data_IF_262471675229
#
_entry.id   IF_262471675229
#
_cell.length_a   1.000
_cell.length_b   1.000
_cell.length_c   1.000
_cell.angle_alpha   90.00
_cell.angle_beta   90.00
_cell.angle_gamma   90.00
#
_symmetry.space_group_name_H-M   'P 1'
#
loop_
_entity.id
_entity.type
_entity.pdbx_description
1 polymer ?
#
# COMPACT_ATOMS: atom_id res chain seq x y z
N UNK A 1 19.68 -1.12 10.62
CA UNK A 1 19.99 0.19 10.65
C UNK A 1 20.38 0.64 11.75
N UNK A 2 21.76 1.83 11.48
CA UNK A 2 22.26 2.28 12.29
C UNK A 2 21.34 3.31 13.42
N UNK A 3 21.36 3.19 14.71
CA UNK A 3 20.56 4.03 15.46
C UNK A 3 20.53 5.55 15.21
N UNK A 4 21.42 6.32 14.69
CA UNK A 4 21.02 7.52 14.54
C UNK A 4 19.77 8.08 13.36
N UNK A 5 19.54 7.01 12.68
CA UNK A 5 18.50 7.10 11.43
C UNK A 5 17.15 7.15 11.88
N UNK A 6 16.58 6.81 12.93
CA UNK A 6 15.36 6.66 13.46
C UNK A 6 14.64 7.37 13.80
N UNK A 7 15.23 8.61 14.34
CA UNK A 7 13.96 10.08 14.21
C UNK A 7 14.30 10.69 12.90
N UNK A 8 15.25 10.62 11.96
CA UNK A 8 14.99 10.67 10.53
C UNK A 8 14.14 9.99 10.11
N UNK A 9 13.57 8.85 9.66
CA UNK A 9 12.76 7.95 9.25
C UNK A 9 11.50 8.61 9.68
N UNK A 10 11.15 9.08 10.61
CA UNK A 10 10.14 9.56 11.17
C UNK A 10 9.77 10.94 11.03
N UNK A 11 10.56 11.50 10.68
CA UNK A 11 10.53 12.87 9.74
C UNK A 11 9.98 12.72 8.76
N UNK A 12 10.68 11.76 7.70
CA UNK A 12 10.73 11.47 6.69
C UNK A 12 9.23 10.71 6.62
N UNK A 13 8.87 10.71 7.28
CA UNK A 13 7.61 9.58 7.16
C UNK A 13 6.27 11.03 7.23
N UNK A 14 6.49 11.90 8.62
CA UNK A 14 5.63 13.07 7.73
C UNK A 14 5.94 13.69 6.71
N UNK A 15 6.98 14.25 6.17
CA UNK A 15 7.21 14.68 4.67
C UNK A 15 6.16 13.59 3.48
N UNK A 16 6.34 12.36 3.51
CA UNK A 16 5.84 11.20 3.01
C UNK A 16 4.92 11.50 2.37
N UNK A 17 3.95 11.06 3.84
CA UNK A 17 2.39 11.28 3.76
C UNK A 17 1.55 12.44 3.02
N UNK A 18 2.13 14.08 3.71
CA UNK A 18 1.80 14.80 2.84
C UNK A 18 1.92 14.93 1.32
N UNK A 19 3.46 14.55 1.17
CA UNK A 19 3.71 14.85 -0.37
C UNK A 19 2.70 13.46 -1.47
N UNK A 20 2.14 12.66 -1.14
CA UNK A 20 0.91 11.68 -1.40
C UNK A 20 -0.17 12.42 -1.27
N UNK A 21 -0.62 12.79 -0.68
CA UNK A 21 -1.46 13.43 -0.48
C UNK A 21 -1.45 14.62 -1.34
N UNK A 22 -0.74 15.39 -1.82
CA UNK A 22 -0.44 16.24 -2.95
C UNK A 22 -0.76 15.71 -3.98
N UNK A 23 0.31 14.84 -4.33
CA UNK A 23 0.44 13.69 -5.63
C UNK A 23 -0.98 13.44 -6.14
N UNK A 24 -2.21 12.81 -4.75
CA UNK A 24 -3.57 12.33 -5.21
C UNK A 24 -4.02 13.57 -5.22
N UNK A 25 -3.98 14.86 -4.73
CA UNK A 25 -4.94 16.01 -4.94
C UNK A 25 -4.34 16.41 -6.67
N UNK A 26 -3.46 16.10 -7.13
CA UNK A 26 -3.05 16.29 -8.48
C UNK A 26 -3.27 15.58 -8.78
N UNK A 27 -3.36 14.37 -9.10
CA UNK A 27 -4.22 13.27 -9.80
C UNK A 27 -5.69 13.21 -9.98
N UNK A 28 -6.05 13.86 -8.65
CA UNK A 28 -7.91 13.90 -8.93
C UNK A 28 -7.93 15.52 -9.84
N UNK A 29 -7.09 16.34 -9.75
CA UNK A 29 -7.44 17.32 -10.88
C UNK A 29 -6.69 16.75 -12.23
N UNK A 30 -5.89 16.36 -12.41
CA UNK A 30 -5.45 16.13 -14.07
C UNK A 30 -5.93 15.17 -14.55
N UNK A 31 -6.77 14.24 -13.80
CA UNK A 31 -7.73 12.91 -14.18
C UNK A 31 -8.97 13.64 -15.25
N UNK A 32 -9.27 12.68 -16.10
CA UNK A 32 -9.88 13.07 -17.04
C UNK A 32 -11.40 12.28 -16.40
N UNK A 33 -11.28 11.99 -15.41
CA UNK A 33 -12.55 11.83 -14.62
C UNK A 33 -13.46 12.38 -14.01
N UNK A 34 -14.96 12.23 -13.58
CA UNK A 34 -15.96 12.87 -13.34
C UNK A 34 -15.21 13.61 -11.53
N UNK A 35 -14.16 13.85 -11.07
CA UNK A 35 -13.47 13.85 -9.88
C UNK A 35 -13.19 15.24 -10.20
N UNK A 36 -13.42 16.46 -10.54
CA UNK A 36 -12.68 17.76 -10.79
C UNK A 36 -12.46 18.19 -9.38
N UNK A 37 -11.70 17.26 -8.06
CA UNK A 37 -11.93 17.49 -7.03
C UNK A 37 -10.82 18.53 -6.12
N UNK A 38 -11.40 20.20 -6.04
CA UNK A 38 -10.81 21.04 -5.69
C UNK A 38 -10.39 20.12 -4.21
N UNK A 39 -10.45 19.40 -3.10
CA UNK A 39 -9.90 19.00 -1.94
C UNK A 39 -9.89 17.51 -2.18
N UNK A 40 -9.28 17.23 -1.66
CA UNK A 40 -9.19 15.12 -1.04
C UNK A 40 -10.18 15.03 -0.06
N UNK A 41 -11.31 14.11 0.09
CA UNK A 41 -11.96 13.61 0.81
C UNK A 41 -11.03 13.11 2.20
N UNK A 42 -11.78 13.78 3.39
CA UNK A 42 -11.22 13.80 4.31
C UNK A 42 -10.64 12.28 4.67
N UNK A 43 -11.31 11.23 4.55
CA UNK A 43 -10.98 9.78 4.61
C UNK A 43 -9.68 9.27 3.98
N UNK A 44 -9.94 9.98 2.70
CA UNK A 44 -8.50 9.39 1.68
C UNK A 44 -7.32 10.12 2.63
N UNK A 45 -7.15 11.01 2.93
CA UNK A 45 -6.38 12.21 3.46
C UNK A 45 -5.99 10.64 5.21
N UNK A 46 -6.96 10.66 5.89
CA UNK A 46 -7.21 9.38 6.67
C UNK A 46 -6.11 8.11 6.37
N UNK A 47 -6.57 7.74 5.19
CA UNK A 47 -5.96 6.60 4.11
C UNK A 47 -4.62 6.73 4.20
N UNK A 48 -4.71 7.60 3.26
CA UNK A 48 -2.33 7.80 3.17
C UNK A 48 -2.02 8.01 4.60
N UNK A 49 -2.31 8.19 5.72
CA UNK A 49 -1.68 8.18 7.30
C UNK A 49 -1.89 6.93 7.84
N UNK A 50 -2.78 5.94 7.37
CA UNK A 50 -3.03 4.40 7.98
C UNK A 50 -2.02 3.51 7.42
N UNK A 51 -1.40 3.59 5.78
CA UNK A 51 -0.83 3.37 5.15
C UNK A 51 0.80 2.71 5.34
N UNK A 52 1.08 3.70 6.52
CA UNK A 52 2.33 4.11 7.41
C UNK A 52 2.07 3.15 8.66
N UNK A 53 0.71 2.92 9.09
CA UNK A 53 0.83 2.11 10.73
C UNK A 53 1.96 1.22 10.96
N UNK A 54 2.17 0.25 9.79
CA UNK A 54 3.23 -0.67 10.06
C UNK A 54 4.32 -0.18 10.43
N UNK A 55 4.82 0.77 9.45
CA UNK A 55 6.06 1.34 9.46
C UNK A 55 6.27 2.08 10.89
N UNK A 56 5.38 3.06 11.24
CA UNK A 56 5.22 3.98 12.73
C UNK A 56 5.40 3.01 14.02
N UNK A 57 4.50 2.07 13.92
CA UNK A 57 4.61 1.43 14.89
C UNK A 57 5.90 0.68 14.76
N UNK A 58 6.61 -0.15 14.28
CA UNK A 58 7.90 -0.38 14.12
C UNK A 58 9.10 0.42 14.81
N UNK A 59 8.69 1.50 14.01
CA UNK A 59 9.66 2.84 14.57
C UNK A 59 9.27 3.19 15.77
N UNK A 60 8.09 3.14 16.62
CA UNK A 60 8.18 3.37 17.81
C UNK A 60 8.48 2.68 18.90
N UNK A 61 8.23 1.50 18.57
CA UNK A 61 9.29 0.17 19.33
C UNK A 61 10.43 0.48 19.43
N UNK A 62 11.14 0.93 18.49
CA UNK A 62 12.82 1.15 18.33
C UNK A 62 12.83 1.86 19.08
N UNK A 63 12.53 2.75 19.06
CA UNK A 63 12.23 4.52 19.60
C UNK A 63 12.42 3.76 21.04
N UNK A 64 11.46 3.41 21.86
CA UNK A 64 11.54 3.28 23.25
C UNK A 64 12.28 2.67 23.86
N UNK A 65 13.07 1.68 22.71
CA UNK A 65 13.84 0.60 22.96
C UNK A 65 15.28 1.37 23.54
N UNK A 66 15.37 2.66 22.61
CA UNK A 66 16.47 4.18 23.10
C UNK A 66 16.22 4.79 24.25
N UNK A 67 14.79 4.59 25.01
CA UNK A 67 14.82 5.51 26.01
C UNK A 67 13.30 6.54 25.35
N UNK A 68 12.54 6.55 26.80
CA UNK A 68 11.27 7.66 26.16
C UNK A 68 11.51 9.03 26.20
N UNK A 69 13.14 9.30 26.83
CA UNK A 69 13.34 11.23 26.30
C UNK A 69 13.43 10.80 24.47
N UNK A 70 14.42 9.95 23.72
CA UNK A 70 14.58 9.44 22.67
C UNK A 70 13.24 9.88 21.45
N UNK A 71 12.37 8.86 22.38
CA UNK A 71 11.24 8.50 21.85
C UNK A 71 10.39 10.18 21.51
N UNK A 72 9.54 10.58 22.86
CA UNK A 72 9.05 11.96 23.48
C UNK A 72 10.16 13.26 22.11
N UNK A 73 11.17 12.80 22.18
CA UNK A 73 12.12 14.10 21.42
C UNK A 73 11.06 13.87 19.65
N UNK A 74 11.39 12.73 19.35
CA UNK A 74 11.43 12.49 18.35
C UNK A 74 9.66 12.75 17.64
N UNK A 75 8.58 12.37 18.61
CA UNK A 75 6.91 13.00 18.59
C UNK A 75 7.31 14.42 18.33
N UNK A 76 7.91 15.12 19.33
CA UNK A 76 7.60 16.42 19.53
C UNK A 76 8.08 17.07 18.13
N UNK A 77 9.19 16.99 17.31
CA UNK A 77 10.05 16.97 16.35
C UNK A 77 8.83 16.62 15.42
N UNK A 78 8.72 15.01 15.30
CA UNK A 78 7.59 15.16 13.77
C UNK A 78 6.17 15.86 14.04
N UNK A 79 5.47 16.01 15.18
CA UNK A 79 4.77 17.52 15.38
C UNK A 79 4.95 18.58 15.16
N UNK A 80 6.29 19.14 15.57
CA UNK A 80 6.64 20.66 15.12
C UNK A 80 6.54 20.45 13.17
N UNK A 81 7.36 19.69 12.84
CA UNK A 81 7.51 19.84 11.22
C UNK A 81 6.05 19.76 10.99
N UNK A 82 5.04 18.77 11.11
CA UNK A 82 3.62 18.43 10.63
C UNK A 82 3.11 20.08 10.55
N UNK A 83 3.06 21.12 11.74
CA UNK A 83 3.05 21.86 12.23
C UNK A 83 3.17 22.89 11.23
N UNK A 84 4.37 23.37 11.15
CA UNK A 84 5.44 24.02 10.40
C UNK A 84 4.38 24.12 8.74
N UNK A 85 4.68 22.72 8.24
CA UNK A 85 3.93 22.33 6.83
C UNK A 85 2.80 23.37 6.68
N UNK A 86 1.67 22.63 7.90
CA UNK A 86 0.33 23.01 7.76
C UNK A 86 -0.21 24.51 7.62
N UNK A 87 1.12 25.56 8.24
CA UNK A 87 1.34 27.08 7.88
C UNK A 87 2.15 27.46 7.03
N UNK A 88 3.47 27.14 6.64
CA UNK A 88 3.97 27.49 5.74
C UNK A 88 4.14 26.80 4.47
N UNK A 89 3.40 25.45 4.17
CA UNK A 89 3.60 25.08 3.04
C UNK A 89 2.60 25.46 1.84
N UNK A 90 2.23 25.83 0.85
CA UNK A 90 1.31 25.93 -0.27
C UNK A 90 0.32 24.74 -0.52
N UNK A 91 0.37 23.60 0.91
CA UNK A 91 -0.21 22.95 1.01
C UNK A 91 -1.50 22.87 1.82
N UNK A 92 -2.59 22.28 1.60
CA UNK A 92 -3.84 22.56 2.49
C UNK A 92 -3.64 21.87 3.76
N UNK A 93 -4.40 22.57 5.05
CA UNK A 93 -3.90 22.56 6.01
C UNK A 93 -4.35 20.82 6.73
N UNK A 94 -5.78 20.55 6.15
CA UNK A 94 -6.22 19.33 6.23
C UNK A 94 -4.63 17.89 5.93
N UNK A 95 -4.17 18.75 5.15
CA UNK A 95 -2.91 17.02 4.81
C UNK A 95 -2.14 16.91 6.29
N UNK A 96 -2.41 17.65 6.94
CA UNK A 96 -1.65 17.59 8.10
C UNK A 96 -2.19 16.63 9.47
N UNK A 97 -3.75 15.78 8.92
CA UNK A 97 -3.92 14.69 9.53
C UNK A 97 -3.36 13.78 8.96
N UNK A 98 -2.99 13.46 7.90
CA UNK A 98 -2.50 12.01 7.37
C UNK A 98 -0.81 11.99 8.29
N UNK A 99 -0.04 12.09 8.38
CA UNK A 99 1.19 11.98 9.66
C UNK A 99 0.28 11.94 10.97
N UNK A 100 -0.53 12.71 11.30
CA UNK A 100 -1.14 12.86 12.66
C UNK A 100 -1.63 10.99 12.51
N UNK A 101 -2.30 10.77 11.70
CA UNK A 101 -3.13 9.11 11.33
C UNK A 101 -2.49 8.06 11.43
N UNK A 102 -0.73 8.43 10.90
CA UNK A 102 0.04 7.35 10.98
C UNK A 102 0.51 7.31 12.55
N UNK A 103 1.33 8.39 12.71
CA UNK A 103 1.34 8.84 14.07
C UNK A 103 0.78 8.16 15.63
N UNK A 104 -0.50 8.43 15.66
CA UNK A 104 -1.53 7.94 16.15
C UNK A 104 -1.77 6.22 16.14
N UNK A 105 -1.81 5.64 15.09
CA UNK A 105 -2.34 4.63 14.24
C UNK A 105 -0.60 3.59 15.29
N UNK A 106 -0.22 4.50 14.58
CA UNK A 106 1.37 3.03 15.26
C UNK A 106 0.93 3.19 16.66
N UNK A 107 1.19 4.14 17.53
CA UNK A 107 1.09 4.50 18.97
C UNK A 107 0.03 3.64 19.39
N UNK A 108 -1.08 3.77 18.92
CA UNK A 108 -2.69 3.02 19.30
C UNK A 108 -2.32 1.17 19.60
N UNK A 109 -1.57 0.93 18.11
CA UNK A 109 -1.39 -0.64 17.78
C UNK A 109 -0.63 -0.80 18.36
N UNK A 110 0.73 -0.12 18.96
CA UNK A 110 1.35 -0.68 20.09
C UNK A 110 0.95 -0.59 21.47
N UNK A 111 -0.12 0.13 22.02
CA UNK A 111 -0.36 -0.16 22.70
C UNK A 111 -1.53 -1.15 23.60
N UNK A 112 -2.42 -0.87 22.00
CA UNK A 112 -3.66 -2.22 22.17
C UNK A 112 -3.40 -3.42 22.34
N UNK A 113 -2.78 -3.75 20.87
CA UNK A 113 -2.58 -5.02 20.52
C UNK A 113 -1.39 -5.73 20.24
N UNK A 114 -0.57 -5.28 21.30
CA UNK A 114 0.54 -6.12 21.67
C UNK A 114 1.46 -6.99 20.99
N UNK A 115 1.17 -8.46 20.85
CA UNK A 115 1.41 -9.55 19.73
C UNK A 115 0.61 -9.34 18.28
N UNK A 116 -0.27 -9.20 18.10
CA UNK A 116 -0.89 -9.21 17.00
C UNK A 116 -0.66 -7.75 16.12
N UNK A 117 -0.11 -7.15 17.00
CA UNK A 117 -0.20 -5.64 16.35
C UNK A 117 0.97 -5.94 15.33
N UNK A 118 1.70 -6.42 14.49
CA UNK A 118 2.50 -6.38 13.33
C UNK A 118 1.38 -7.04 12.31
N UNK A 119 0.51 -8.29 12.72
CA UNK A 119 -0.72 -8.76 11.75
C UNK A 119 -1.53 -7.50 11.83
N UNK A 120 -1.87 -7.16 12.48
CA UNK A 120 -3.56 -6.29 12.12
C UNK A 120 -3.08 -5.17 11.55
N UNK A 121 -1.97 -4.36 12.00
CA UNK A 121 -1.14 -3.28 10.80
C UNK A 121 -0.60 -3.39 9.44
N UNK A 122 -0.10 -4.82 8.85
CA UNK A 122 0.01 -5.68 7.21
C UNK A 122 -1.66 -5.57 7.45
N UNK A 123 -2.73 -5.98 7.63
CA UNK A 123 -4.35 -6.07 7.59
C UNK A 123 -4.17 -4.84 6.83
N UNK A 124 -4.28 -3.83 8.17
CA UNK A 124 -4.57 -2.39 7.85
C UNK A 124 -4.30 -1.64 6.53
N UNK A 125 -2.79 -1.92 6.57
CA UNK A 125 -1.86 -1.55 5.15
C UNK A 125 -2.70 -2.41 3.51
N UNK A 126 -3.01 -3.59 3.68
CA UNK A 126 -3.60 -4.17 2.55
C UNK A 126 -5.00 -3.36 2.62
N UNK A 127 -5.96 -3.31 3.52
CA UNK A 127 -7.14 -2.70 3.37
C UNK A 127 -7.07 -1.48 2.73
N UNK A 128 -6.18 -0.28 2.99
CA UNK A 128 -6.08 1.34 2.75
C UNK A 128 -5.46 1.06 1.39
N UNK A 129 -4.86 0.48 1.23
CA UNK A 129 -3.87 0.23 -0.21
C UNK A 129 -5.07 -0.07 -0.83
N UNK A 130 -6.26 -1.04 -0.92
CA UNK A 130 -7.33 -1.56 -1.48
C UNK A 130 -8.30 -0.58 -1.76
N UNK A 131 -8.60 0.55 -0.41
CA UNK A 131 -9.58 1.96 -0.71
C UNK A 131 -8.39 3.02 -1.12
N UNK A 132 -7.54 3.21 -0.91
CA UNK A 132 -7.30 4.12 -1.86
C UNK A 132 -6.77 3.85 -3.45
N UNK A 133 -6.82 2.35 -3.97
CA UNK A 133 -6.79 2.14 -5.55
C UNK A 133 -8.04 2.29 -5.97
N UNK A 134 -9.26 2.33 -5.10
CA UNK A 134 -10.58 2.27 -6.31
C UNK A 134 -10.89 3.33 -5.92
N UNK A 135 -9.68 4.33 -5.08
CA UNK A 135 -10.56 5.87 -4.85
C UNK A 135 -10.07 6.44 -6.38
N UNK A 136 -9.02 5.87 -6.88
CA UNK A 136 -8.02 6.09 -8.08
C UNK A 136 -8.86 5.24 -9.25
N UNK A 137 -9.90 4.90 -9.08
CA UNK A 137 -10.09 3.98 -10.24
C UNK A 137 -10.09 3.88 -11.61
N UNK A 138 -10.39 5.39 -11.85
CA UNK A 138 -10.42 6.36 -13.28
C UNK A 138 -9.42 6.74 -13.57
N UNK A 139 -8.46 7.17 -12.91
CA UNK A 139 -6.95 8.21 -13.02
C UNK A 139 -6.11 7.19 -13.67
N UNK A 140 -5.08 8.01 -14.76
CA UNK A 140 -4.69 7.38 -15.50
C UNK A 140 -3.35 7.95 -15.56
N UNK A 141 -1.92 7.35 -15.92
CA UNK A 141 -0.71 8.53 -15.99
C UNK A 141 -0.24 7.79 -17.28
N UNK A 142 -0.39 8.62 -18.64
CA UNK A 142 0.12 8.26 -19.84
C UNK A 142 2.10 8.26 -19.64
N UNK A 143 2.45 6.91 -20.40
CA UNK A 143 3.56 6.83 -19.81
C UNK A 143 4.59 7.21 -21.36
N UNK A 144 5.68 7.46 -20.88
CA UNK A 144 6.59 8.18 -21.83
C UNK A 144 6.74 7.47 -23.61
N UNK A 145 6.26 6.09 -23.85
CA UNK A 145 6.67 5.33 -24.80
C UNK A 145 5.48 4.65 -25.26
N UNK A 146 4.77 3.97 -24.41
CA UNK A 146 3.54 3.07 -24.75
C UNK A 146 2.83 2.25 -23.37
N UNK A 147 0.91 2.94 -23.19
CA UNK A 147 0.85 2.05 -21.71
C UNK A 147 0.13 3.27 -21.03
N UNK A 148 -0.82 3.36 -20.57
CA UNK A 148 -1.63 4.13 -19.57
C UNK A 148 -1.54 3.36 -18.12
N UNK A 149 -0.92 3.86 -16.77
CA UNK A 149 -0.64 3.31 -16.12
C UNK A 149 -1.61 3.52 -15.01
N UNK A 150 -2.92 3.01 -14.55
CA UNK A 150 -3.86 2.98 -13.49
C UNK A 150 -3.00 3.42 -12.32
N UNK A 151 -3.59 4.33 -11.98
CA UNK A 151 -2.72 4.92 -10.83
C UNK A 151 -3.19 3.97 -9.51
N UNK A 152 -4.49 3.45 -9.49
CA UNK A 152 -4.39 2.27 -8.36
C UNK A 152 -3.87 1.18 -8.06
N UNK A 153 -3.11 0.93 -9.48
CA UNK A 153 -1.87 -0.27 -9.31
C UNK A 153 -0.79 0.43 -8.60
N UNK A 154 -0.47 1.66 -8.40
CA UNK A 154 0.77 1.49 -7.27
C UNK A 154 0.59 1.86 -6.20
N UNK A 155 -0.55 1.14 -5.57
CA UNK A 155 -1.29 0.84 -4.55
C UNK A 155 -1.46 -0.98 -4.33
N UNK A 156 -1.82 -1.56 -5.10
CA UNK A 156 -2.00 -3.20 -5.23
C UNK A 156 -0.67 -3.58 -5.84
N UNK A 157 1.05 -2.59 -5.93
CA UNK A 157 2.11 -3.40 -5.38
C UNK A 157 2.37 -3.72 -4.62
N UNK A 158 1.99 -2.95 -3.52
CA UNK A 158 2.20 -2.85 -2.06
C UNK A 158 0.67 -4.18 -1.14
N UNK A 159 0.08 -4.30 -1.82
CA UNK A 159 -1.42 -5.31 -1.32
C UNK A 159 -0.23 -7.29 -1.15
N UNK A 160 -0.03 -7.26 -2.56
CA UNK A 160 0.71 -8.66 -2.27
C UNK A 160 1.60 -8.56 -1.38
N UNK A 161 2.23 -7.64 -1.12
CA UNK A 161 3.54 -7.93 -0.26
C UNK A 161 2.67 -8.08 1.56
N UNK A 162 1.71 -7.58 1.48
CA UNK A 162 1.03 -7.45 2.65
C UNK A 162 0.61 -9.17 3.04
N UNK A 163 -0.51 -9.18 1.89
CA UNK A 163 -0.49 -10.71 2.21
C UNK A 163 -0.17 -11.62 2.80
N UNK A 164 1.48 -11.30 1.96
CA UNK A 164 1.99 -12.92 2.60
C UNK A 164 2.70 -12.18 3.87
N UNK A 165 2.77 -11.14 4.46
CA UNK A 165 3.50 -10.77 5.91
C UNK A 165 1.87 -11.46 6.74
N UNK A 166 0.47 -11.49 6.16
CA UNK A 166 -0.01 -12.09 6.99
C UNK A 166 -0.30 -13.34 7.05
N UNK A 167 -0.29 -14.04 5.64
CA UNK A 167 -0.13 -15.64 5.83
C UNK A 167 1.14 -16.36 7.03
N UNK A 168 1.71 -15.52 6.70
CA UNK A 168 2.58 -16.11 8.34
C UNK A 168 1.95 -16.55 9.66
N UNK A 169 0.86 -15.96 9.74
CA UNK A 169 0.06 -15.42 10.86
C UNK A 169 -1.15 -16.74 10.55
N UNK A 170 -1.50 -17.49 9.48
CA UNK A 170 -1.99 -18.57 8.94
C UNK A 170 -3.18 -17.88 8.09
N UNK A 171 -3.82 -18.75 7.46
CA UNK A 171 -4.50 -18.62 5.75
C UNK A 171 -6.32 -18.00 6.52
N UNK A 172 -6.67 -18.25 7.76
CA UNK A 172 -7.73 -17.41 8.05
C UNK A 172 -7.65 -16.33 8.58
N UNK A 173 -6.56 -15.61 8.73
CA UNK A 173 -6.24 -14.64 8.92
C UNK A 173 -6.05 -13.43 8.11
N UNK A 174 -6.13 -14.20 6.41
CA UNK A 174 -5.45 -13.76 5.32
C UNK A 174 -7.08 -13.66 4.75
N UNK A 175 -7.95 -14.57 5.09
CA UNK A 175 -9.24 -14.49 4.59
C UNK A 175 -10.11 -13.66 4.99
N UNK A 176 -9.90 -13.70 6.60
CA UNK A 176 -10.56 -11.83 7.20
C UNK A 176 -10.09 -10.91 6.90
N UNK A 177 -8.67 -10.65 6.27
CA UNK A 177 -8.26 -9.54 6.14
C UNK A 177 -8.75 -8.98 4.47
N UNK A 178 -8.75 -10.56 3.32
CA UNK A 178 -9.62 -9.75 1.94
C UNK A 178 -11.14 -9.46 2.18
N UNK A 179 -11.92 -9.95 3.14
CA UNK A 179 -13.12 -10.22 3.15
C UNK A 179 -13.31 -8.81 4.40
N UNK A 180 -12.77 -8.11 4.99
CA UNK A 180 -12.87 -6.65 5.83
C UNK A 180 -12.12 -5.81 4.39
N UNK A 181 -11.20 -6.09 3.77
CA UNK A 181 -11.02 -5.20 2.34
C UNK A 181 -12.69 -5.11 1.37
N UNK A 182 -12.83 -6.23 1.28
CA UNK A 182 -14.63 -6.01 0.65
C UNK A 182 -15.63 -5.17 1.35
N UNK A 183 -15.26 -5.72 2.47
CA UNK A 183 -16.67 -5.07 3.00
C UNK A 183 -16.85 -3.29 3.32
N UNK A 184 -15.16 -2.57 3.47
CA UNK A 184 -14.54 -1.82 3.71
C UNK A 184 -14.83 -0.92 1.70
N UNK A 185 -14.64 -1.60 1.18
CA UNK A 185 -14.93 -0.75 -0.14
C UNK A 185 -16.13 -0.91 -0.78
N UNK A 186 -16.73 -2.05 -0.42
CA UNK A 186 -18.44 -1.67 -0.71
C UNK A 186 -18.97 -0.36 0.68
N UNK A 187 -18.10 -0.39 1.19
CA UNK A 187 -18.60 1.31 3.23
C UNK A 187 -18.29 2.16 2.07
N UNK A 188 -17.02 2.35 1.55
CA UNK A 188 -16.13 3.53 0.89
C UNK A 188 -17.01 3.99 -0.48
N UNK A 189 -17.81 2.65 -1.65
CA UNK A 189 -18.12 3.08 -2.17
C UNK A 189 -19.78 3.54 -2.34
N UNK A 190 -20.58 3.18 -1.54
CA UNK A 190 -21.54 3.84 -1.10
C UNK A 190 -21.12 5.29 -0.40
N UNK A 191 -19.83 5.57 0.07
CA UNK A 191 -19.68 6.90 0.67
C UNK A 191 -19.76 8.08 -0.19
N UNK A 192 -18.60 7.69 -1.12
CA UNK A 192 -18.11 8.69 -2.11
C UNK A 192 -18.63 8.04 -3.68
N UNK A 193 -19.85 6.91 -4.36
CA UNK A 193 -20.27 7.16 -5.02
C UNK A 193 -19.63 6.37 -5.85
N UNK A 194 -18.38 5.44 -5.59
CA UNK A 194 -17.87 4.44 -6.60
C UNK A 194 -18.78 3.58 -7.16
N UNK A 195 -18.60 3.26 -8.64
CA UNK A 195 -19.51 2.87 -8.87
C UNK A 195 -19.37 0.80 -9.09
N UNK A 196 -20.47 0.26 -8.49
CA UNK A 196 -20.27 -1.42 -8.08
C UNK A 196 -19.19 -2.19 -8.68
N UNK A 197 -19.61 -2.08 -10.26
CA UNK A 197 -18.69 -2.51 -11.43
C UNK A 197 -17.22 -2.69 -10.79
N UNK A 198 -16.53 -1.58 -10.88
CA UNK A 198 -15.05 -1.43 -9.67
C UNK A 198 -14.80 -2.41 -8.73
N UNK A 199 -15.73 -1.74 -8.30
CA UNK A 199 -15.54 -3.02 -6.96
C UNK A 199 -15.55 -4.28 -6.89
N UNK A 200 -16.81 -4.80 -7.71
CA UNK A 200 -16.56 -6.44 -8.33
C UNK A 200 -15.53 -6.77 -9.40
N UNK A 201 -15.12 -5.81 -9.95
CA UNK A 201 -13.83 -5.99 -10.93
C UNK A 201 -12.59 -6.25 -9.90
N UNK A 202 -12.94 -5.31 -8.77
CA UNK A 202 -11.17 -5.28 -8.39
C UNK A 202 -11.78 -6.73 -7.20
N UNK A 203 -12.65 -7.20 -6.98
CA UNK A 203 -12.83 -8.42 -5.95
C UNK A 203 -12.96 -9.65 -6.80
N UNK A 204 -13.20 -10.04 -8.14
CA UNK A 204 -12.77 -10.79 -8.79
C UNK A 204 -11.58 -10.79 -8.85
N UNK A 205 -10.90 -10.24 -9.64
CA UNK A 205 -9.67 -9.70 -9.64
C UNK A 205 -8.57 -10.59 -8.84
N UNK A 206 -8.79 -9.90 -7.65
CA UNK A 206 -8.31 -10.38 -6.62
C UNK A 206 -8.33 -12.17 -6.24
N UNK A 207 -9.22 -12.82 -6.18
CA UNK A 207 -9.47 -13.49 -5.73
C UNK A 207 -9.57 -14.65 -7.02
N UNK A 208 -9.25 -14.59 -8.10
CA UNK A 208 -8.90 -15.29 -9.04
C UNK A 208 -7.47 -14.77 -9.15
N UNK A 209 -6.53 -14.04 -9.23
CA UNK A 209 -5.23 -14.01 -9.03
C UNK A 209 -4.71 -14.60 -7.94
N UNK A 210 -5.46 -14.38 -6.66
CA UNK A 210 -4.82 -15.42 -5.22
C UNK A 210 -4.92 -17.00 -5.64
N UNK A 211 -6.02 -17.08 -6.26
CA UNK A 211 -6.01 -18.54 -6.90
C UNK A 211 -5.02 -19.04 -7.32
N UNK A 212 -4.83 -18.60 -8.62
CA UNK A 212 -3.86 -18.50 -9.44
C UNK A 212 -2.28 -18.58 -8.74
N UNK A 213 -2.36 -17.78 -8.21
CA UNK A 213 -0.84 -17.75 -7.67
C UNK A 213 -0.81 -18.68 -6.61
N UNK A 214 -1.47 -19.11 -5.65
CA UNK A 214 -1.22 -20.11 -4.57
C UNK A 214 -1.31 -21.78 -6.03
N UNK A 215 -1.66 -21.66 -6.35
CA UNK A 215 -1.67 -22.80 -7.41
C UNK A 215 -0.44 -23.12 -8.14
N UNK A 216 -0.16 -22.03 -8.82
CA UNK A 216 1.38 -22.14 -9.64
C UNK A 216 2.62 -22.17 -8.45
N UNK A 217 1.74 -21.57 -7.18
CA UNK A 217 3.39 -21.57 -6.27
C UNK A 217 3.65 -22.82 -5.43
N UNK A 218 2.38 -23.08 -5.36
CA UNK A 218 2.52 -24.77 -5.30
C UNK A 218 2.70 -25.58 -5.62
N UNK A 219 2.71 -25.82 -7.07
CA UNK A 219 3.14 -27.11 -7.72
C UNK A 219 4.93 -26.78 -8.03
N UNK A 220 5.38 -25.41 -8.01
CA UNK A 220 6.77 -25.24 -7.77
C UNK A 220 7.24 -25.44 -5.89
N UNK A 221 6.65 -26.21 -5.51
CA UNK A 221 6.96 -25.88 -3.73
C UNK A 221 8.46 -26.42 -3.79
N UNK A 222 8.81 -27.96 -4.65
CA UNK A 222 9.97 -27.97 -4.63
C UNK A 222 11.24 -27.13 -5.10
N UNK A 223 10.95 -26.15 -5.37
CA UNK A 223 11.78 -24.98 -5.68
C UNK A 223 12.42 -24.03 -5.09
N UNK A 224 13.65 -23.35 -5.50
CA UNK A 224 14.35 -22.35 -4.75
C UNK A 224 13.07 -21.41 -4.60
N UNK A 225 12.68 -20.67 -3.59
CA UNK A 225 11.94 -19.71 -2.61
C UNK A 225 11.32 -18.37 -3.74
N UNK A 226 12.68 -17.49 -4.70
CA UNK A 226 12.86 -17.05 -5.40
C UNK A 226 11.95 -17.55 -6.66
N UNK A 227 12.36 -18.38 -7.33
CA UNK A 227 11.61 -19.14 -8.67
C UNK A 227 9.93 -18.93 -8.03
N UNK A 228 9.67 -20.01 -6.84
CA UNK A 228 8.47 -20.12 -6.80
C UNK A 228 7.58 -18.61 -6.85
N UNK A 229 8.08 -17.37 -6.50
CA UNK A 229 7.48 -16.39 -6.24
C UNK A 229 7.39 -15.70 -7.70
N UNK A 230 8.74 -15.57 -8.47
CA UNK A 230 8.65 -15.56 -9.51
C UNK A 230 7.82 -16.08 -10.82
N UNK A 231 7.43 -17.34 -10.82
CA UNK A 231 6.97 -18.12 -11.53
C UNK A 231 5.11 -17.72 -10.87
N UNK A 232 4.38 -18.11 -9.82
CA UNK A 232 3.48 -17.64 -9.46
C UNK A 232 3.66 -16.02 -9.55
N UNK A 233 3.99 -15.17 -9.35
CA UNK A 233 3.67 -13.57 -10.27
C UNK A 233 3.30 -13.36 -11.44
N UNK A 234 4.60 -14.12 -12.37
CA UNK A 234 4.09 -13.69 -13.53
C UNK A 234 3.15 -14.46 -14.27
N UNK A 235 2.00 -15.20 -13.52
CA UNK A 235 0.89 -15.79 -13.83
C UNK A 235 -0.60 -14.86 -13.23
N UNK A 236 -0.38 -14.03 -12.07
CA UNK A 236 -1.29 -14.25 -11.36
C UNK A 236 -1.19 -12.70 -11.47
N UNK A 237 -0.01 -11.93 -11.69
CA UNK A 237 -0.08 -10.55 -11.98
C UNK A 237 -0.72 -10.29 -13.59
N UNK A 238 -0.53 -10.67 -14.37
CA UNK A 238 -1.20 -10.74 -15.73
C UNK A 238 -2.70 -10.93 -15.81
N UNK A 239 -2.91 -11.85 -14.74
CA UNK A 239 -4.67 -12.43 -14.96
C UNK A 239 -5.30 -11.29 -13.91
N UNK A 240 -4.77 -10.74 -12.51
CA UNK A 240 -5.37 -9.61 -12.23
C UNK A 240 -5.76 -8.47 -13.07
N UNK A 241 -4.61 -7.56 -13.31
CA UNK A 241 -4.64 -7.17 -14.76
C UNK A 241 -5.73 -7.14 -16.01
N UNK A 242 -5.52 -8.01 -16.48
CA UNK A 242 -6.70 -8.49 -17.41
C UNK A 242 -8.00 -8.62 -17.07
N UNK A 243 -8.22 -9.62 -15.83
CA UNK A 243 -9.67 -9.76 -15.10
C UNK A 243 -9.80 -8.37 -14.72
N UNK A 244 -9.47 -7.39 -14.09
CA UNK A 244 -9.76 -5.93 -13.49
C UNK A 244 -10.04 -5.21 -15.03
N UNK A 245 -9.13 -4.83 -15.55
CA UNK A 245 -9.30 -4.33 -16.81
C UNK A 245 -10.54 -4.29 -17.73
N UNK A 246 -10.90 -5.78 -18.04
CA UNK A 246 -12.26 -6.07 -18.75
C UNK A 246 -12.96 -5.98 -17.84
N UNK A 247 -13.30 -6.57 -16.40
CA UNK A 247 -14.83 -6.28 -15.86
C UNK A 247 -14.93 -4.56 -15.91
N UNK A 248 -14.28 -4.02 -15.44
CA UNK A 248 -13.81 -2.48 -14.99
C UNK A 248 -14.39 -1.47 -15.87
N UNK A 249 -13.74 -1.84 -17.34
CA UNK A 249 -13.60 -1.05 -18.60
C UNK A 249 -14.65 -1.59 -20.00
N UNK A 250 -15.02 -2.69 -19.46
CA UNK A 250 -15.59 -3.21 -20.48
C UNK A 250 -16.86 -2.24 -21.20
N UNK A 251 -17.06 -2.26 -22.58
CA UNK A 251 -17.96 -1.41 -22.86
C UNK A 251 -17.97 0.02 -23.09
N UNK A 252 -16.64 0.64 -22.26
CA UNK A 252 -16.31 1.90 -22.08
C UNK A 252 -15.05 2.29 -22.89
N UNK A 253 -14.08 1.92 -22.25
CA UNK A 253 -13.03 1.72 -23.44
C UNK A 253 -12.65 1.04 -24.19
N UNK A 254 -11.95 1.58 -25.54
CA UNK A 254 -11.18 0.69 -26.70
C UNK A 254 -10.51 -0.14 -26.36
N UNK A 255 -10.30 -1.50 -27.04
CA UNK A 255 -9.46 -2.73 -26.88
C UNK A 255 -8.11 -1.92 -26.70
N UNK A 256 -7.89 -1.38 -27.77
CA UNK A 256 -6.50 -0.79 -27.56
C UNK A 256 -5.91 -0.19 -26.17
N UNK A 257 -6.90 0.93 -25.93
CA UNK A 257 -6.72 1.48 -24.56
C UNK A 257 -6.69 0.23 -22.98
N UNK A 258 -7.64 -0.90 -23.56
CA UNK A 258 -7.34 -1.30 -21.89
C UNK A 258 -6.04 -2.78 -22.62
N UNK A 259 -5.50 -2.92 -23.41
CA UNK A 259 -4.56 -3.33 -23.93
C UNK A 259 -3.89 -2.33 -23.56
N UNK A 260 -3.19 -1.66 -23.42
CA UNK A 260 -2.54 -0.15 -22.76
C UNK A 260 -2.15 -0.24 -21.32
N UNK A 261 -3.57 -0.50 -20.89
CA UNK A 261 -3.67 -0.03 -19.33
C UNK A 261 -2.83 -1.64 -18.87
N UNK A 262 -3.39 -2.93 -19.45
CA UNK A 262 -3.13 -3.86 -19.11
C UNK A 262 -1.77 -4.17 -18.97
N UNK A 263 -0.79 -3.36 -20.00
CA UNK A 263 0.76 -3.64 -20.37
C UNK A 263 1.05 -2.79 -18.94
N UNK A 264 0.89 -1.84 -18.89
CA UNK A 264 1.43 -1.14 -17.97
C UNK A 264 1.27 -1.39 -16.37
N UNK A 265 0.12 -1.38 -16.15
CA UNK A 265 0.13 -2.45 -14.85
C UNK A 265 0.88 -3.44 -14.54
N UNK A 266 0.81 -4.72 -15.77
CA UNK A 266 2.23 -5.51 -15.57
C UNK A 266 2.99 -5.54 -15.48
N UNK A 267 3.52 -4.29 -16.21
CA UNK A 267 5.20 -3.84 -15.90
C UNK A 267 5.20 -3.15 -14.48
N UNK A 268 4.10 -2.45 -13.80
CA UNK A 268 4.69 -1.80 -12.83
C UNK A 268 4.24 -2.50 -11.59
N UNK A 269 3.23 -3.57 -11.52
CA UNK A 269 2.93 -4.90 -10.52
C UNK A 269 4.68 -5.06 -10.25
N UNK A 270 4.85 -5.89 -11.67
CA UNK A 270 6.12 -6.46 -11.46
C UNK A 270 7.49 -5.82 -11.04
N UNK A 271 7.57 -4.22 -11.33
CA UNK A 271 8.44 -3.70 -10.46
C UNK A 271 8.41 -3.82 -9.19
N UNK A 272 7.37 -3.12 -8.59
CA UNK A 272 7.03 -3.61 -7.11
C UNK A 272 6.89 -4.62 -6.98
N UNK A 273 6.90 -5.87 -7.32
CA UNK A 273 7.27 -7.21 -6.44
C UNK A 273 8.24 -7.26 -6.59
N UNK A 274 9.61 -7.21 -7.75
CA UNK A 274 10.67 -6.93 -7.70
C UNK A 274 11.29 -6.40 -6.76
N UNK A 275 11.33 -5.22 -6.55
CA UNK A 275 12.04 -4.29 -5.20
C UNK A 275 11.65 -4.94 -4.01
N UNK A 276 10.07 -5.28 -3.85
CA UNK A 276 9.87 -6.25 -2.62
C UNK A 276 10.78 -7.33 -2.34
N UNK A 277 10.67 -8.38 -3.27
CA UNK A 277 11.78 -9.32 -3.44
C UNK A 277 13.50 -9.11 -2.96
N UNK A 278 13.96 -7.97 -3.74
CA UNK A 278 15.31 -7.63 -3.55
C UNK A 278 15.57 -7.51 -1.89
N UNK A 279 14.52 -6.52 -1.64
CA UNK A 279 14.77 -5.74 -0.22
C UNK A 279 14.71 -7.29 1.04
N UNK A 280 13.84 -8.18 0.84
CA UNK A 280 13.90 -9.85 1.54
C UNK A 280 15.36 -10.50 1.68
N UNK A 281 15.36 -10.61 -0.38
CA UNK A 281 16.77 -11.51 0.13
C UNK A 281 18.09 -10.77 0.59
N UNK A 282 18.25 -9.75 0.77
CA UNK A 282 19.21 -8.82 1.23
C UNK A 282 18.99 -8.59 3.16
N UNK A 283 17.50 -8.89 3.76
CA UNK A 283 17.56 -9.00 5.00
C UNK A 283 18.31 -10.37 5.27
N UNK A 284 17.80 -12.05 4.51
CA UNK A 284 18.63 -13.23 4.68
C UNK A 284 19.83 -13.27 4.48
N UNK A 285 20.35 -12.81 3.58
CA UNK A 285 21.79 -12.34 3.49
C UNK A 285 22.54 -11.77 4.92
N UNK A 286 21.88 -10.93 5.41
CA UNK A 286 22.68 -10.49 6.83
C UNK A 286 22.19 -11.08 7.96
N UNK A 287 21.22 -12.18 8.01
CA UNK A 287 20.58 -13.11 8.93
C UNK A 287 21.65 -14.37 9.16
N UNK A 288 22.80 -14.28 7.68
CA UNK A 288 23.39 -14.87 7.63
C UNK A 288 24.85 -15.17 8.07
N UNK A 289 25.37 -13.66 8.25
CA UNK A 289 26.28 -13.37 8.30
C UNK A 289 26.78 -14.36 9.74
N UNK A 290 28.29 -15.25 10.04
CA UNK A 290 28.63 -16.16 10.96
C UNK A 290 28.50 -14.90 12.25
N UNK A 291 27.89 -15.62 13.17
CA UNK A 291 28.65 -15.38 14.76
C UNK A 291 29.85 -15.62 14.19
N UNK A 292 30.45 -14.05 15.36
CA UNK A 292 32.30 -14.61 15.07
C UNK A 292 32.05 -15.53 16.81
N UNK A 293 32.23 -17.12 16.89
CA UNK A 293 32.59 -17.39 18.20
C UNK A 293 33.09 -16.76 18.92
N UNK A 294 32.68 -16.92 20.40
CA UNK A 294 33.77 -15.66 21.42
C UNK A 294 34.95 -16.61 21.19
#
# INVERSE_FOLDING_TARGET
MSRPLLPLTYLLITLTTQAICAALLWVARTSQGVAAAETLPLVVILFVGALFVSATYHLGQQLRGLGARAHLVTLGAAAATNLALAVAAPLPATFALAPLTAIVAGELYRAAFRLHAPMLASMTVYVVCTLLANFTFDSFLELPLYGQLSVGTLFFGVTFTQRDRVHRFGRVHAYQMILAAALLNLALSVYIGIPLRFLLAGFLAILIAEIADTEVYQRFIERRWIVRVATSNAVSIPLDSAVFTAIAFAGTFSVAMMAEIVFADILAKTAVGLLAAARLLRQETHALAPQRAP
#
